data_IF_564014033447
#
_entry.id   IF_564014033447
#
_cell.length_a   1.000
_cell.length_b   1.000
_cell.length_c   1.000
_cell.angle_alpha   90.00
_cell.angle_beta   90.00
_cell.angle_gamma   90.00
#
_symmetry.space_group_name_H-M   'P 1'
#
loop_
_entity.id
_entity.type
_entity.pdbx_description
1 polymer ?
#
# COMPACT_ATOMS: atom_id res chain seq x y z
N UNK A 1 6.38 3.76 -5.73
CA UNK A 1 6.70 3.24 -4.00
C UNK A 1 5.00 1.84 -3.76
N UNK A 2 3.73 2.50 -3.89
CA UNK A 2 2.75 1.82 -3.90
C UNK A 2 2.85 0.81 -4.43
N UNK A 3 3.12 0.81 -5.76
CA UNK A 3 3.14 -0.96 -6.36
C UNK A 3 4.18 -1.21 -5.79
N UNK A 4 5.32 -1.26 -5.78
CA UNK A 4 6.40 -2.24 -4.87
C UNK A 4 5.92 -2.48 -4.03
N UNK A 5 5.53 -2.09 -2.44
CA UNK A 5 5.26 -1.87 -1.52
C UNK A 5 4.17 -2.96 -1.38
N UNK A 6 3.09 -3.09 -2.13
CA UNK A 6 2.12 -4.02 -2.25
C UNK A 6 2.69 -5.06 -3.07
N UNK A 7 3.44 -5.13 -3.93
CA UNK A 7 3.95 -6.33 -4.57
C UNK A 7 4.46 -7.27 -3.73
N UNK A 8 5.48 -6.70 -2.98
CA UNK A 8 6.48 -7.59 -2.10
C UNK A 8 5.55 -8.08 -0.66
N UNK A 9 4.50 -6.96 -0.11
CA UNK A 9 3.79 -7.86 0.62
C UNK A 9 2.68 -8.71 0.29
N UNK A 10 2.10 -8.66 -1.03
CA UNK A 10 1.29 -9.16 -1.81
C UNK A 10 1.64 -11.29 -2.68
N UNK A 11 3.07 -10.74 -2.32
CA UNK A 11 3.58 -11.58 -3.21
C UNK A 11 3.27 -12.06 -4.57
N UNK A 12 3.03 -10.92 -5.10
CA UNK A 12 2.49 -10.46 -6.60
C UNK A 12 2.72 -9.49 -7.68
N UNK A 13 3.13 -9.76 -8.69
CA UNK A 13 4.11 -8.80 -9.90
C UNK A 13 2.79 -8.33 -11.15
N UNK A 14 3.28 -7.47 -11.21
CA UNK A 14 2.18 -6.73 -12.00
C UNK A 14 1.03 -6.15 -11.76
N UNK A 15 1.07 -5.41 -10.68
CA UNK A 15 0.22 -4.54 -10.28
C UNK A 15 -0.01 -3.03 -10.62
N UNK A 16 0.92 -2.73 -11.16
CA UNK A 16 0.78 -1.61 -12.49
C UNK A 16 -0.40 -1.32 -13.17
N UNK A 17 -0.69 -3.04 -13.63
CA UNK A 17 -1.35 -3.37 -14.83
C UNK A 17 -2.77 -3.04 -14.57
N UNK A 18 -2.82 -3.22 -13.22
CA UNK A 18 -4.10 -3.73 -12.77
C UNK A 18 -4.81 -2.80 -11.38
N UNK A 19 -4.11 -1.46 -11.06
CA UNK A 19 -4.04 -0.30 -10.17
C UNK A 19 -5.47 -0.42 -9.26
N UNK A 20 -6.57 -0.97 -10.04
CA UNK A 20 -7.48 -0.90 -9.04
C UNK A 20 -8.03 -1.80 -8.17
N UNK A 21 -7.27 -3.33 -8.79
CA UNK A 21 -7.51 -4.39 -8.22
C UNK A 21 -7.73 -4.38 -6.66
N UNK A 22 -8.66 -5.42 -5.65
CA UNK A 22 -8.97 -5.43 -4.42
C UNK A 22 -8.24 -6.38 -4.31
N UNK A 23 -7.02 -6.11 -3.40
CA UNK A 23 -6.41 -7.50 -2.93
C UNK A 23 -6.42 -7.59 -1.40
N UNK A 24 -7.47 -7.36 -1.11
CA UNK A 24 -8.05 -7.70 -0.10
C UNK A 24 -9.21 -8.78 -0.38
N UNK A 25 -10.29 -8.36 -1.06
CA UNK A 25 -11.38 -9.47 -1.86
C UNK A 25 -10.59 -10.88 -2.77
N UNK A 26 -9.34 -10.31 -3.43
CA UNK A 26 -8.71 -11.56 -4.23
C UNK A 26 -8.30 -12.32 -3.00
N UNK A 27 -7.78 -11.93 -1.98
CA UNK A 27 -7.16 -12.46 -0.64
C UNK A 27 -5.67 -12.59 -0.93
N UNK A 28 -5.22 -11.68 -1.47
CA UNK A 28 -3.96 -11.53 -1.35
C UNK A 28 -3.59 -10.50 0.02
N UNK A 29 -4.26 -9.71 0.48
CA UNK A 29 -3.70 -9.29 1.73
C UNK A 29 -4.96 -9.48 2.97
N UNK A 30 -4.04 -9.75 3.90
CA UNK A 30 -4.83 -9.71 5.25
C UNK A 30 -4.80 -9.17 6.21
N UNK A 31 -5.04 -9.16 7.71
CA UNK A 31 -4.80 -8.48 8.68
C UNK A 31 -3.31 -7.71 9.03
N UNK A 32 -2.31 -8.82 8.56
CA UNK A 32 -0.83 -8.81 9.10
C UNK A 32 -0.52 -7.93 8.01
N UNK A 33 -0.64 -8.24 7.15
CA UNK A 33 -0.09 -7.56 5.57
C UNK A 33 -0.56 -6.31 5.89
N UNK A 34 -1.46 -5.72 6.66
CA UNK A 34 -1.69 -4.06 7.10
C UNK A 34 -0.02 -3.51 7.58
N UNK A 35 0.17 -4.71 8.63
CA UNK A 35 1.58 -3.82 9.57
C UNK A 35 2.82 -3.94 8.50
N UNK A 36 2.74 -4.81 7.77
CA UNK A 36 4.06 -4.78 6.80
C UNK A 36 3.97 -3.74 5.51
N UNK A 37 2.66 -3.16 5.36
CA UNK A 37 2.65 -2.03 4.34
C UNK A 37 3.36 -0.78 5.02
N UNK A 38 3.04 -0.80 6.55
CA UNK A 38 3.10 -0.12 7.75
C UNK A 38 4.47 -0.05 7.15
N UNK A 39 5.11 -0.79 7.64
CA UNK A 39 6.31 -0.93 8.47
C UNK A 39 7.19 -0.29 6.87
N UNK A 40 6.83 -0.88 5.86
CA UNK A 40 7.40 -0.65 4.60
C UNK A 40 7.75 0.76 3.90
N UNK A 41 6.64 1.78 4.23
CA UNK A 41 6.17 3.03 4.44
C UNK A 41 6.83 3.58 5.33
N UNK A 42 7.36 3.16 6.42
CA UNK A 42 8.47 3.83 7.39
C UNK A 42 9.59 4.12 6.93
N UNK A 43 9.80 2.52 6.48
CA UNK A 43 11.39 2.38 6.06
C UNK A 43 11.69 3.52 5.16
N UNK A 44 10.77 4.34 3.75
CA UNK A 44 11.26 4.44 2.49
C UNK A 44 11.23 5.69 3.55
N UNK A 45 10.51 6.21 3.38
CA UNK A 45 9.76 7.64 4.10
C UNK A 45 10.81 8.19 5.56
N UNK A 46 10.79 7.56 6.62
CA UNK A 46 10.99 8.05 7.94
C UNK A 46 9.63 8.46 8.76
N UNK A 47 8.56 8.57 8.16
CA UNK A 47 7.52 9.03 8.87
C UNK A 47 6.94 7.64 9.97
N UNK A 48 6.20 7.69 11.08
CA UNK A 48 6.04 7.27 12.02
C UNK A 48 4.25 6.86 11.54
N UNK A 49 3.91 5.55 11.60
CA UNK A 49 2.60 5.41 11.58
C UNK A 49 2.22 3.93 12.22
N UNK A 50 0.85 4.51 12.94
CA UNK A 50 0.30 3.61 13.60
C UNK A 50 -1.14 2.81 12.45
N UNK A 51 -1.54 1.29 12.87
CA UNK A 51 -2.46 0.69 12.17
C UNK A 51 -4.01 1.42 11.82
N UNK A 52 -4.29 2.57 13.03
CA UNK A 52 -5.16 3.53 13.37
C UNK A 52 -5.57 4.54 12.19
N UNK A 53 -4.04 4.87 12.05
CA UNK A 53 -3.95 6.00 10.52
C UNK A 53 -4.24 5.28 9.64
N UNK A 54 -5.18 4.00 9.39
CA UNK A 54 -5.63 3.92 7.76
C UNK A 54 -6.44 2.92 8.17
N UNK A 55 -7.74 3.23 7.00
CA UNK A 55 -8.85 2.31 6.99
C UNK A 55 -8.33 1.31 6.07
N UNK A 56 -8.67 -0.15 5.89
CA UNK A 56 -8.82 -1.47 5.17
C UNK A 56 -8.68 -0.66 4.07
N UNK A 57 -9.75 0.17 3.09
CA UNK A 57 -10.00 0.78 1.99
C UNK A 57 -8.35 1.50 1.50
N UNK A 58 -7.94 2.35 2.19
CA UNK A 58 -6.58 3.32 2.00
C UNK A 58 -6.08 2.15 1.95
N UNK A 59 -5.11 1.26 1.87
CA UNK A 59 -4.20 -0.21 1.49
C UNK A 59 -4.89 -1.28 0.19
N UNK A 60 -6.30 -1.31 0.16
CA UNK A 60 -7.38 -2.01 -0.60
C UNK A 60 -6.42 -2.35 -2.40
N UNK A 61 -5.98 -1.45 -2.83
CA UNK A 61 -5.31 -1.22 -4.06
C UNK A 61 -4.42 -0.13 -4.55
N UNK A 62 -3.22 -0.74 -6.05
CA UNK A 62 -2.15 0.28 -5.67
C UNK A 62 -3.15 1.71 -5.98
N UNK A 63 -4.05 2.27 -6.17
CA UNK A 63 -4.26 3.52 -6.70
C UNK A 63 -5.01 4.30 -5.45
N UNK A 64 -5.57 3.22 -4.65
CA UNK A 64 -6.14 3.92 -2.71
C UNK A 64 -4.93 4.07 -2.33
N UNK A 65 -3.55 3.43 -2.28
CA UNK A 65 -2.61 3.29 -1.64
C UNK A 65 -1.59 4.46 -1.66
N UNK A 66 -1.40 5.15 -3.38
CA UNK A 66 -1.47 6.39 -3.80
C UNK A 66 -1.51 7.32 -3.50
N UNK A 67 -3.04 7.57 -3.48
CA UNK A 67 -3.57 8.31 -3.01
C UNK A 67 -3.53 8.53 -1.79
N UNK A 68 -2.89 7.76 -0.85
CA UNK A 68 -3.25 7.67 0.75
C UNK A 68 -1.98 8.41 1.08
N UNK A 69 -0.67 8.39 0.13
CA UNK A 69 0.73 8.41 0.17
C UNK A 69 0.88 10.16 -0.20
N UNK A 70 0.44 10.35 -1.42
CA UNK A 70 -0.16 12.13 -1.81
C UNK A 70 -0.99 12.53 -0.87
N UNK A 71 -2.00 12.47 -0.30
CA UNK A 71 -2.83 13.12 0.62
C UNK A 71 -1.82 13.53 2.06
N UNK A 72 -0.45 12.56 2.03
CA UNK A 72 0.30 12.91 3.31
C UNK A 72 1.38 13.34 2.71
N UNK A 73 1.51 13.94 1.77
CA UNK A 73 2.57 14.55 0.77
C UNK A 73 3.74 13.97 0.58
N UNK A 74 3.52 12.49 0.96
CA UNK A 74 4.90 11.63 -0.03
C UNK A 74 4.17 11.52 -1.09
N UNK A 75 5.75 12.38 -1.95
CA UNK A 75 5.83 11.76 -3.25
C UNK A 75 5.99 10.26 -3.89
N UNK A 76 5.07 9.70 -4.15
CA UNK A 76 5.23 8.60 -4.95
C UNK A 76 5.73 8.88 -6.14
N UNK A 77 7.39 8.47 -6.38
CA UNK A 77 8.13 8.71 -7.58
C UNK A 77 7.80 7.47 -8.55
N UNK A 78 6.99 6.56 -8.47
CA UNK A 78 7.12 5.35 -9.73
C UNK A 78 5.28 5.75 -10.59
N UNK A 79 5.34 6.80 -10.60
CA UNK A 79 4.02 7.16 -11.64
C UNK A 79 4.65 8.16 -12.38
#
# INVERSE_FOLDING_TARGET
MAVEILEQVSEMEGLSENSDLDLFEAGLLDSLAVISVIVQIEARTGIRLQPTDFKRDDIASVEKLTKFLENRGIKDASL
#
